data_IF_175398572079
#
_entry.id   IF_175398572079
#
_cell.length_a   1.000
_cell.length_b   1.000
_cell.length_c   1.000
_cell.angle_alpha   90.00
_cell.angle_beta   90.00
_cell.angle_gamma   90.00
#
_symmetry.space_group_name_H-M   'P 1'
#
loop_
_entity.id
_entity.type
_entity.pdbx_description
1 polymer ?
#
# COMPACT_ATOMS: atom_id res chain seq x y z
N UNK A 1 -2.84 21.22 12.10
CA UNK A 1 -3.22 19.95 11.75
C UNK A 1 -2.52 19.93 10.02
N UNK A 2 -1.81 19.02 9.58
CA UNK A 2 -1.09 18.63 8.51
C UNK A 2 -1.74 17.47 7.65
N UNK A 3 -2.14 17.29 6.25
CA UNK A 3 -2.41 16.11 5.90
C UNK A 3 -1.73 16.17 4.57
N UNK A 4 -0.65 14.54 4.58
CA UNK A 4 -0.23 13.95 3.55
C UNK A 4 -0.94 12.88 3.16
N UNK A 5 -0.49 12.97 1.74
CA UNK A 5 -0.73 11.82 0.60
C UNK A 5 0.86 10.91 0.37
N UNK A 6 0.60 10.12 0.97
CA UNK A 6 1.81 8.88 0.70
C UNK A 6 1.61 7.86 -0.52
N UNK A 7 2.44 7.49 -0.99
CA UNK A 7 2.68 6.62 -1.70
C UNK A 7 2.80 5.03 -0.94
N UNK A 8 2.21 4.36 -1.78
CA UNK A 8 1.88 2.65 -0.75
C UNK A 8 3.05 2.24 -2.36
N UNK A 9 3.72 0.52 -2.22
CA UNK A 9 3.91 0.43 -3.25
C UNK A 9 3.14 -0.22 -4.70
N UNK A 10 3.27 0.31 -5.61
CA UNK A 10 2.07 0.09 -7.09
C UNK A 10 2.18 -1.44 -7.18
N UNK A 11 0.58 -1.76 -7.88
CA UNK A 11 0.51 -2.93 -8.32
C UNK A 11 0.12 -3.20 -9.81
N UNK A 12 -0.23 -4.44 -10.12
CA UNK A 12 -0.59 -4.47 -11.29
C UNK A 12 -1.53 -5.73 -11.69
N UNK A 13 -2.93 -5.34 -11.68
CA UNK A 13 -4.22 -6.18 -11.61
C UNK A 13 -4.79 -6.44 -12.91
N UNK A 14 -5.41 -7.67 -13.07
CA UNK A 14 -6.75 -7.65 -14.53
C UNK A 14 -7.56 -6.43 -14.66
N UNK A 15 -7.74 -5.70 -15.73
CA UNK A 15 -7.91 -4.74 -15.87
C UNK A 15 -9.81 -5.06 -16.11
N UNK A 16 -9.81 -6.27 -16.36
CA UNK A 16 -11.59 -6.26 -16.20
C UNK A 16 -12.29 -6.59 -14.25
N UNK A 17 -11.04 -7.14 -13.79
CA UNK A 17 -11.63 -7.61 -12.76
C UNK A 17 -11.76 -5.79 -11.97
N UNK A 18 -11.06 -5.15 -12.09
CA UNK A 18 -10.73 -3.46 -11.72
C UNK A 18 -12.47 -2.79 -12.31
N UNK A 19 -12.66 -3.11 -13.79
CA UNK A 19 -13.51 -2.12 -14.46
C UNK A 19 -15.18 -3.26 -14.68
N UNK A 20 -14.82 -4.72 -14.18
CA UNK A 20 -15.89 -5.60 -13.65
C UNK A 20 -16.60 -5.38 -14.87
N UNK A 21 -18.37 -4.96 -15.01
CA UNK A 21 -19.17 -5.08 -16.46
C UNK A 21 -18.46 -4.34 -17.15
N UNK A 22 -17.65 -3.31 -16.84
CA UNK A 22 -17.50 -2.52 -18.08
C UNK A 22 -16.41 -2.68 -19.46
N UNK A 23 -17.18 -2.81 -20.79
CA UNK A 23 -16.63 -3.25 -21.84
C UNK A 23 -14.82 -2.97 -22.10
N UNK A 24 -14.21 -3.61 -22.70
CA UNK A 24 -12.21 -3.56 -22.16
C UNK A 24 -12.46 -2.44 -23.52
N UNK A 25 -13.23 -2.37 -24.66
CA UNK A 25 -13.24 -1.51 -25.61
C UNK A 25 -13.65 -0.21 -25.10
N UNK A 26 -14.18 0.08 -24.06
CA UNK A 26 -14.26 0.93 -23.49
C UNK A 26 -13.07 1.78 -22.46
N UNK A 27 -13.03 1.06 -21.63
CA UNK A 27 -11.94 1.36 -20.42
C UNK A 27 -10.68 1.22 -20.68
N UNK A 28 -10.14 0.59 -21.86
CA UNK A 28 -8.59 0.78 -22.59
C UNK A 28 -8.53 1.94 -23.17
N UNK A 29 -9.42 2.98 -23.01
CA UNK A 29 -9.02 4.36 -23.95
C UNK A 29 -8.75 5.27 -22.27
N UNK A 30 -8.78 4.53 -21.27
CA UNK A 30 -8.63 5.71 -20.13
C UNK A 30 -7.32 5.49 -19.60
N UNK A 31 -7.14 3.94 -19.48
CA UNK A 31 -5.59 3.28 -18.81
C UNK A 31 -4.86 3.03 -19.94
N UNK A 32 -3.70 2.47 -19.57
CA UNK A 32 -2.53 1.62 -20.17
C UNK A 32 -3.24 0.45 -19.77
N UNK A 33 -2.73 -0.42 -20.56
CA UNK A 33 -3.09 -2.02 -20.58
C UNK A 33 -1.96 -2.74 -21.35
N UNK A 34 -1.23 -3.71 -20.57
CA UNK A 34 -0.52 -4.59 -20.56
C UNK A 34 -0.78 -6.46 -21.10
N UNK A 35 0.07 -6.50 -22.28
CA UNK A 35 0.07 -8.29 -22.77
C UNK A 35 -1.13 -8.97 -21.81
N UNK A 36 -0.73 -8.48 -20.66
CA UNK A 36 -1.58 -9.41 -19.61
C UNK A 36 -3.02 -9.10 -19.03
N UNK A 37 -3.87 -8.10 -19.91
CA UNK A 37 -4.46 -7.62 -19.60
C UNK A 37 -4.48 -6.74 -18.10
N UNK A 38 -3.67 -6.24 -17.71
CA UNK A 38 -3.34 -5.45 -16.52
C UNK A 38 -3.25 -4.06 -16.39
N UNK A 39 -3.61 -3.24 -15.95
CA UNK A 39 -3.35 -2.19 -15.39
C UNK A 39 -2.40 -1.49 -14.34
N UNK A 40 -2.26 -0.54 -14.75
CA UNK A 40 -1.11 0.18 -13.05
C UNK A 40 -2.17 0.60 -11.94
N UNK A 41 -1.96 0.18 -11.15
CA UNK A 41 -3.19 0.47 -9.34
C UNK A 41 -1.61 1.56 -8.28
N UNK A 42 -2.50 2.75 -7.93
CA UNK A 42 -1.49 3.36 -6.98
C UNK A 42 -2.40 2.63 -5.68
N UNK A 43 -1.28 2.31 -4.70
CA UNK A 43 -1.97 1.74 -3.47
C UNK A 43 -1.56 3.13 -2.43
N UNK A 44 -2.48 3.41 -2.08
CA UNK A 44 -2.43 5.23 -1.46
C UNK A 44 -2.62 5.27 0.44
N UNK A 45 -1.58 6.00 0.86
CA UNK A 45 -1.87 6.32 2.11
C UNK A 45 -2.35 7.63 2.64
N UNK A 46 -3.20 7.85 3.19
CA UNK A 46 -3.30 9.33 3.91
C UNK A 46 -2.41 9.34 5.37
N UNK A 47 -1.42 10.32 5.75
CA UNK A 47 -1.36 10.75 7.13
C UNK A 47 -1.62 11.86 7.66
N UNK A 48 -2.37 11.96 8.85
CA UNK A 48 -3.10 13.04 9.30
C UNK A 48 -1.80 13.27 10.86
N UNK A 49 -1.37 14.63 10.47
CA UNK A 49 -0.70 15.18 12.14
C UNK A 49 -1.13 16.29 12.26
N UNK A 50 -1.62 15.83 14.10
CA UNK A 50 -1.94 17.04 14.78
C UNK A 50 -3.42 17.07 15.14
N UNK A 51 -4.06 15.82 14.80
CA UNK A 51 -5.41 15.19 15.21
C UNK A 51 -5.45 14.46 16.34
N UNK A 52 -5.87 16.13 17.38
CA UNK A 52 -5.89 15.77 18.97
C UNK A 52 -4.36 15.06 19.16
N UNK A 53 -3.21 16.07 18.65
CA UNK A 53 -1.78 15.89 19.08
C UNK A 53 -1.61 14.40 18.80
N UNK A 54 -2.00 14.18 17.72
CA UNK A 54 -1.58 12.52 17.10
C UNK A 54 -1.44 12.23 15.73
N UNK A 55 -0.49 11.44 15.37
CA UNK A 55 -0.29 11.28 13.86
C UNK A 55 -1.14 10.08 13.77
N UNK A 56 -2.12 10.21 12.49
CA UNK A 56 -2.91 9.21 12.18
C UNK A 56 -2.82 8.68 10.98
N UNK A 57 -2.74 7.30 10.53
CA UNK A 57 -2.37 6.97 9.01
C UNK A 57 -3.66 6.45 8.50
N UNK A 58 -4.14 6.53 7.60
CA UNK A 58 -5.11 5.76 6.49
C UNK A 58 -4.53 5.27 5.95
N UNK A 59 -4.97 3.57 5.86
CA UNK A 59 -4.93 2.99 4.79
C UNK A 59 -2.79 2.43 4.89
N UNK A 60 -2.50 1.25 4.43
CA UNK A 60 -1.10 1.25 4.51
C UNK A 60 -0.66 0.49 2.71
N UNK A 61 -1.39 0.32 2.02
CA UNK A 61 -1.22 -0.07 1.17
C UNK A 61 -0.68 -1.61 0.81
N UNK A 62 0.19 -2.09 0.06
CA UNK A 62 0.50 -3.15 -0.13
C UNK A 62 1.66 -3.80 0.96
N UNK A 63 2.48 -2.78 0.79
CA UNK A 63 3.83 -3.16 1.55
C UNK A 63 5.20 -3.58 0.41
N UNK A 64 6.10 -4.58 1.55
CA UNK A 64 7.05 -5.04 0.93
C UNK A 64 6.66 -6.57 1.57
N UNK A 65 6.08 -7.26 2.09
CA UNK A 65 5.64 -8.63 2.92
C UNK A 65 6.08 -9.80 2.40
N UNK A 66 5.61 -9.88 1.10
CA UNK A 66 5.23 -10.59 0.28
C UNK A 66 6.83 -11.59 -0.43
N UNK A 67 7.35 -12.93 -0.26
CA UNK A 67 8.07 -13.47 -0.91
C UNK A 67 8.21 -12.80 -2.71
N UNK A 68 9.66 -13.53 -3.32
CA UNK A 68 9.42 -12.51 -4.68
C UNK A 68 8.47 -13.53 -5.29
N UNK A 69 8.19 -14.78 -5.43
CA UNK A 69 7.28 -15.34 -6.06
C UNK A 69 5.89 -15.05 -6.22
N UNK A 70 5.64 -14.89 -5.12
CA UNK A 70 4.31 -14.29 -4.60
C UNK A 70 3.68 -12.65 -5.29
N UNK A 71 4.95 -11.74 -4.41
CA UNK A 71 5.25 -10.49 -5.07
C UNK A 71 4.93 -10.16 -6.58
N UNK A 72 5.48 -11.45 -7.87
CA UNK A 72 5.64 -11.33 -9.30
C UNK A 72 4.27 -11.71 -9.53
N UNK A 73 3.38 -12.65 -8.32
CA UNK A 73 2.19 -13.23 -8.82
C UNK A 73 0.89 -12.26 -8.72
N UNK A 74 1.06 -11.49 -7.85
CA UNK A 74 0.29 -10.33 -7.72
C UNK A 74 0.54 -9.26 -8.20
N UNK A 75 1.54 -9.13 -9.30
CA UNK A 75 1.99 -7.63 -9.49
C UNK A 75 2.48 -7.19 -9.21
N UNK A 76 2.81 -6.43 -7.70
CA UNK A 76 3.50 -5.60 -6.61
C UNK A 76 5.29 -5.52 -7.27
N UNK A 77 5.35 -4.43 -7.49
CA UNK A 77 5.82 -3.48 -8.51
C UNK A 77 7.67 -3.59 -7.84
N UNK A 78 7.65 -2.97 -6.65
CA UNK A 78 8.63 -2.30 -5.83
C UNK A 78 8.44 -3.63 -4.88
N UNK A 79 9.90 -3.89 -4.57
CA UNK A 79 10.52 -5.02 -3.76
C UNK A 79 10.66 -4.24 -2.72
N UNK A 80 10.80 -2.85 -2.31
CA UNK A 80 11.21 -1.88 -1.15
C UNK A 80 10.25 -1.67 -0.35
N UNK A 81 9.38 -1.65 0.65
CA UNK A 81 8.47 -1.07 1.31
C UNK A 81 8.32 0.48 0.68
N UNK A 82 8.06 1.35 0.05
CA UNK A 82 7.07 2.34 -0.34
C UNK A 82 6.93 3.52 0.81
N UNK A 83 5.88 2.63 1.51
CA UNK A 83 4.97 3.84 2.59
C UNK A 83 6.26 4.29 3.34
N UNK A 84 6.95 2.93 4.14
CA UNK A 84 8.39 3.73 4.77
C UNK A 84 8.89 4.83 4.48
N UNK A 85 9.66 4.57 3.44
CA UNK A 85 10.51 5.27 2.81
C UNK A 85 9.37 6.32 2.56
N UNK A 86 8.42 7.06 2.18
CA UNK A 86 7.61 8.47 2.22
C UNK A 86 7.87 8.93 3.70
N UNK A 87 7.69 8.23 4.51
CA UNK A 87 7.25 8.38 6.29
C UNK A 87 8.50 9.07 6.03
N UNK A 88 10.25 8.60 5.86
CA UNK A 88 11.01 8.78 5.89
C UNK A 88 11.66 10.20 5.18
N UNK A 89 11.07 10.39 4.10
CA UNK A 89 11.18 11.94 3.37
C UNK A 89 10.65 12.94 4.00
N UNK A 90 9.39 12.73 5.22
CA UNK A 90 8.79 13.71 6.02
C UNK A 90 9.22 13.48 7.05
N UNK A 91 10.55 12.75 6.94
CA UNK A 91 11.19 12.60 8.80
C UNK A 91 10.55 12.04 9.75
N UNK A 92 9.69 10.83 9.35
CA UNK A 92 9.02 10.08 10.20
C UNK A 92 9.37 8.75 10.10
N UNK A 93 8.93 7.70 11.25
CA UNK A 93 9.21 6.00 10.87
C UNK A 93 7.87 5.69 11.53
N UNK A 94 8.08 4.24 11.17
CA UNK A 94 6.94 3.91 11.90
C UNK A 94 6.54 3.85 13.36
N UNK A 95 7.27 3.86 13.88
CA UNK A 95 7.48 4.12 15.19
C UNK A 95 6.68 5.30 15.77
N UNK A 96 6.75 6.71 14.92
CA UNK A 96 6.13 8.12 15.25
C UNK A 96 4.62 8.13 14.86
N UNK A 97 3.89 7.10 14.08
CA UNK A 97 2.46 6.49 14.14
C UNK A 97 1.80 6.37 15.37
N UNK A 98 0.38 7.18 15.64
CA UNK A 98 -0.24 6.85 16.90
C UNK A 98 -1.53 6.14 16.83
N UNK A 99 -1.71 6.31 15.62
CA UNK A 99 -3.30 5.45 15.19
C UNK A 99 -3.11 5.34 13.48
N UNK A 100 -2.96 3.67 13.14
CA UNK A 100 -3.40 3.23 11.64
C UNK A 100 -4.82 2.70 11.48
N UNK A 101 -5.53 3.41 10.92
CA UNK A 101 -6.98 3.21 10.48
C UNK A 101 -7.22 2.55 8.99
N UNK A 102 -7.50 0.85 9.30
CA UNK A 102 -7.36 0.47 7.72
C UNK A 102 -9.19 0.10 7.07
N UNK A 103 -9.65 0.51 5.82
CA UNK A 103 -10.84 0.60 5.73
C UNK A 103 -11.35 -1.08 5.78
N UNK A 104 -10.25 -1.62 5.36
CA UNK A 104 -10.38 -3.38 5.62
C UNK A 104 -9.10 -4.44 5.61
N UNK A 105 -9.14 -5.33 5.79
CA UNK A 105 -7.42 -6.32 5.53
C UNK A 105 -7.46 -6.93 4.60
N UNK A 106 -7.93 -6.44 2.98
CA UNK A 106 -7.24 -7.00 1.58
C UNK A 106 -5.86 -6.78 1.92
N UNK A 107 -4.59 -7.13 1.49
CA UNK A 107 -3.54 -7.51 1.27
C UNK A 107 -3.17 -5.62 0.62
N UNK A 108 -4.02 -5.33 -0.31
CA UNK A 108 -3.25 -3.95 -0.93
C UNK A 108 -3.92 -2.70 -0.53
N UNK A 109 -4.43 -3.08 1.30
CA UNK A 109 -4.91 -2.00 2.19
C UNK A 109 -4.02 -2.51 3.62
N UNK A 110 -3.43 -3.64 3.52
CA UNK A 110 -3.25 -3.74 5.16
C UNK A 110 -1.77 -4.43 4.88
N UNK A 111 -1.11 -4.75 3.79
CA UNK A 111 0.14 -4.93 3.75
C UNK A 111 0.98 -4.74 4.26
N UNK A 112 0.83 -3.09 3.91
CA UNK A 112 2.00 -2.39 4.57
C UNK A 112 2.04 -2.23 6.18
N UNK A 113 1.43 -2.98 6.52
CA UNK A 113 1.68 -2.89 8.30
C UNK A 113 2.88 -4.09 8.51
N UNK A 114 3.25 -4.82 7.72
CA UNK A 114 4.37 -6.06 8.01
C UNK A 114 5.70 -5.43 7.14
N UNK A 115 7.03 -5.89 8.01
CA UNK A 115 8.05 -5.72 7.56
C UNK A 115 8.45 -6.22 6.28
N UNK A 116 9.10 -5.74 5.26
CA UNK A 116 9.74 -6.72 4.42
C UNK A 116 9.82 -7.59 4.47
N UNK A 117 9.72 -8.87 3.60
CA UNK A 117 10.25 -9.80 3.62
C UNK A 117 11.52 -10.62 3.55
N UNK A 118 12.40 -10.77 4.49
CA UNK A 118 13.19 -11.75 4.64
C UNK A 118 13.60 -13.21 4.71
N UNK A 119 14.33 -13.84 3.87
CA UNK A 119 14.39 -15.38 3.90
C UNK A 119 14.63 -15.74 4.95
N UNK A 120 14.03 -16.75 5.31
CA UNK A 120 13.83 -17.54 6.88
C UNK A 120 13.88 -16.57 8.11
N UNK A 121 12.72 -15.22 8.17
CA UNK A 121 12.52 -14.60 9.06
C UNK A 121 11.02 -14.66 9.32
N UNK A 122 10.60 -14.60 10.54
CA UNK A 122 9.10 -14.42 10.68
C UNK A 122 8.46 -12.93 10.03
N UNK A 123 7.68 -13.18 10.05
CA UNK A 123 6.76 -11.96 9.81
C UNK A 123 6.67 -11.13 11.27
N UNK A 124 7.17 -9.76 10.70
CA UNK A 124 7.14 -8.81 11.84
C UNK A 124 6.06 -7.42 11.89
N UNK A 125 5.05 -7.41 12.71
CA UNK A 125 4.34 -5.86 12.69
C UNK A 125 5.08 -4.78 12.66
N UNK A 126 4.70 -3.96 11.63
CA UNK A 126 5.60 -2.74 11.79
C UNK A 126 4.56 -1.16 12.63
N UNK A 127 4.52 -0.38 13.07
CA UNK A 127 3.76 0.57 13.31
C UNK A 127 3.88 0.58 15.41
N UNK A 128 4.61 0.08 15.77
CA UNK A 128 4.78 -0.45 17.18
C UNK A 128 4.01 0.00 18.60
N UNK A 129 3.85 1.75 18.22
CA UNK A 129 3.23 2.76 19.04
C UNK A 129 1.93 2.97 18.31
N UNK A 130 1.62 2.30 17.75
CA UNK A 130 -0.24 2.67 17.18
C UNK A 130 -0.95 1.70 17.72
N UNK A 131 -2.64 1.99 18.01
CA UNK A 131 -3.56 1.55 18.00
C UNK A 131 -3.84 1.37 16.23
N UNK A 132 -4.45 0.35 15.77
CA UNK A 132 -4.95 -0.42 14.97
C UNK A 132 -6.86 -0.16 14.69
N UNK A 133 -7.28 0.40 13.97
CA UNK A 133 -8.87 0.58 13.76
C UNK A 133 -9.20 0.06 12.67
#
# INVERSE_FOLDING_TARGET
MKAWSLLGNSQKLDGGAMFGNAPKAMWQKWVAVDEQNRIDLACRALLIEGLNGKRVLFETGVGAFFEPKLRERFGIQEARHVLLDELAAIGLSDVDINVVVLSHLHFDHAGGLLAPWADGQPSRLLFPNAIFV
#
